data_IF_910501314440
#
_entry.id   IF_910501314440
#
_cell.length_a   1.000
_cell.length_b   1.000
_cell.length_c   1.000
_cell.angle_alpha   90.00
_cell.angle_beta   90.00
_cell.angle_gamma   90.00
#
_symmetry.space_group_name_H-M   'P 1'
#
loop_
_entity.id
_entity.type
_entity.pdbx_description
1 polymer ?
#
# COMPACT_ATOMS: atom_id res chain seq x y z
N UNK A 1 13.80 2.29 -19.33
CA UNK A 1 14.06 2.49 -17.98
C UNK A 1 12.38 2.93 -17.77
N UNK A 2 11.22 1.99 -18.16
CA UNK A 2 10.21 2.78 -18.17
C UNK A 2 8.94 2.38 -16.69
N UNK A 3 10.46 1.31 -15.89
CA UNK A 3 9.20 0.94 -14.28
C UNK A 3 9.31 2.38 -13.30
N UNK A 4 10.30 3.13 -13.19
CA UNK A 4 10.31 3.96 -11.73
C UNK A 4 9.08 5.00 -11.97
N UNK A 5 8.66 5.20 -13.40
CA UNK A 5 6.78 5.82 -13.01
C UNK A 5 6.33 5.51 -12.75
N UNK A 6 5.75 4.05 -12.58
CA UNK A 6 4.45 3.58 -12.19
C UNK A 6 5.02 3.11 -10.63
N UNK A 7 6.35 2.99 -10.18
CA UNK A 7 6.21 2.90 -8.94
C UNK A 7 6.02 4.33 -7.87
N UNK A 8 6.09 5.04 -8.36
CA UNK A 8 6.45 6.84 -8.14
C UNK A 8 4.41 7.07 -8.06
N UNK A 9 4.15 6.89 -9.23
CA UNK A 9 2.25 6.43 -9.73
C UNK A 9 1.66 5.82 -8.54
N UNK A 10 1.90 4.74 -8.04
CA UNK A 10 1.32 3.56 -7.30
C UNK A 10 1.47 4.52 -6.03
N UNK A 11 2.69 4.72 -5.63
CA UNK A 11 2.99 5.49 -4.30
C UNK A 11 2.62 6.30 -4.19
N UNK A 12 1.96 6.94 -4.67
CA UNK A 12 1.41 8.87 -4.65
C UNK A 12 -0.16 8.35 -4.37
N UNK A 13 -0.90 6.91 -5.29
CA UNK A 13 -1.80 7.06 -5.28
C UNK A 13 -2.25 6.13 -3.92
N UNK A 14 -1.66 5.51 -3.33
CA UNK A 14 -1.51 4.81 -2.05
C UNK A 14 -1.37 5.65 -0.95
N UNK A 15 -0.64 6.58 -1.00
CA UNK A 15 -0.28 7.78 -0.34
C UNK A 15 -1.85 8.31 0.40
N UNK A 16 -2.02 9.05 -1.02
CA UNK A 16 -3.48 9.54 -0.68
C UNK A 16 -4.45 8.85 -0.27
N UNK A 17 -4.78 7.38 -0.38
CA UNK A 17 -5.46 6.37 0.06
C UNK A 17 -5.35 5.97 1.43
N UNK A 18 -4.11 6.15 1.99
CA UNK A 18 -3.84 5.72 3.11
C UNK A 18 -4.59 7.24 4.10
N UNK A 19 -4.09 8.14 3.60
CA UNK A 19 -4.61 9.45 4.00
C UNK A 19 -5.81 9.86 4.32
N UNK A 20 -6.66 9.52 3.36
CA UNK A 20 -8.00 9.54 2.93
C UNK A 20 -8.71 8.51 4.42
N UNK A 21 -7.98 7.00 4.77
CA UNK A 21 -8.64 6.27 5.29
C UNK A 21 -8.26 6.66 6.48
N UNK A 22 -7.08 7.32 7.25
CA UNK A 22 -6.72 7.51 8.31
C UNK A 22 -7.07 9.39 8.63
N UNK A 23 -7.98 9.64 7.84
CA UNK A 23 -7.76 10.67 7.97
C UNK A 23 -7.16 12.07 8.44
N UNK A 24 -5.64 11.63 7.88
CA UNK A 24 -4.65 12.47 8.61
C UNK A 24 -3.93 12.91 7.64
N UNK A 25 -2.85 13.80 8.07
CA UNK A 25 -2.31 14.25 6.94
C UNK A 25 -0.62 13.07 6.95
N UNK A 26 -0.45 12.95 5.65
CA UNK A 26 0.52 11.25 5.36
C UNK A 26 1.67 11.90 4.12
N UNK A 27 1.38 13.09 4.07
CA UNK A 27 2.15 13.91 2.92
C UNK A 27 3.66 13.86 3.61
N UNK A 28 4.07 13.72 4.49
CA UNK A 28 5.31 13.27 5.58
C UNK A 28 5.94 11.90 5.05
N UNK A 29 4.95 11.17 4.64
CA UNK A 29 5.46 9.41 4.10
C UNK A 29 6.53 9.61 3.04
N UNK A 30 7.56 8.35 3.42
CA UNK A 30 8.33 7.95 2.31
C UNK A 30 8.82 6.76 2.09
N UNK A 31 8.93 6.31 0.81
CA UNK A 31 9.16 4.82 0.35
C UNK A 31 9.53 3.78 1.72
N UNK A 32 10.52 4.70 2.59
CA UNK A 32 11.73 3.79 3.67
C UNK A 32 10.66 4.07 4.88
N UNK A 33 9.29 4.63 4.99
CA UNK A 33 8.77 5.30 6.33
C UNK A 33 7.99 4.25 6.39
N UNK A 34 7.66 3.47 7.99
CA UNK A 34 7.32 2.31 8.32
C UNK A 34 5.38 2.59 8.22
N UNK A 35 4.91 1.85 8.06
CA UNK A 35 3.47 2.04 8.14
C UNK A 35 2.78 1.89 9.27
N UNK A 36 3.19 1.03 10.13
CA UNK A 36 3.19 1.16 11.88
C UNK A 36 3.14 2.24 12.59
N UNK A 37 4.63 2.71 12.38
CA UNK A 37 5.15 3.67 12.83
C UNK A 37 4.70 5.07 12.48
N UNK A 38 4.77 5.31 11.27
CA UNK A 38 4.82 6.37 10.46
C UNK A 38 3.50 7.20 10.35
N UNK A 39 2.74 6.52 10.67
CA UNK A 39 1.00 6.88 10.34
C UNK A 39 0.32 6.70 11.88
N UNK A 40 -0.08 8.20 12.43
CA UNK A 40 -0.70 8.32 13.66
C UNK A 40 -2.09 7.70 13.43
N UNK A 41 -1.85 6.67 14.45
CA UNK A 41 -3.39 6.23 14.93
C UNK A 41 -2.94 4.80 14.43
N UNK A 42 -2.10 4.32 13.52
CA UNK A 42 -2.06 2.73 13.13
C UNK A 42 -1.81 1.86 14.12
N UNK A 43 -2.58 0.68 14.30
CA UNK A 43 -2.46 -0.35 14.43
C UNK A 43 -2.61 -1.46 13.61
N UNK A 44 -2.25 -3.47 14.81
CA UNK A 44 -2.50 -4.38 13.98
C UNK A 44 -3.27 -4.29 12.71
N UNK A 45 -4.91 -3.98 13.90
CA UNK A 45 -6.30 -3.98 13.24
C UNK A 45 -6.45 -3.21 12.33
N UNK A 46 -5.93 -1.57 12.47
CA UNK A 46 -6.22 -1.06 11.05
C UNK A 46 -5.47 -1.26 10.27
N UNK A 47 -3.79 -1.98 10.25
CA UNK A 47 -3.37 -2.28 9.05
C UNK A 47 -3.87 -3.32 8.02
N UNK A 48 -4.92 -4.36 8.97
CA UNK A 48 -5.73 -5.23 8.63
C UNK A 48 -6.89 -4.26 7.62
N UNK A 49 -7.40 -3.31 8.25
CA UNK A 49 -8.72 -2.78 7.69
C UNK A 49 -8.27 -1.98 6.41
N UNK A 50 -6.91 -1.15 6.73
CA UNK A 50 -6.33 -0.47 5.38
C UNK A 50 -5.98 -1.36 4.08
N UNK A 51 -5.17 -2.28 4.42
CA UNK A 51 -5.13 -3.40 3.22
C UNK A 51 -6.40 -3.93 2.78
N UNK A 52 -7.45 -3.81 3.49
CA UNK A 52 -8.91 -4.58 3.06
C UNK A 52 -9.39 -3.58 2.18
N UNK A 53 -9.16 -1.94 2.57
CA UNK A 53 -9.82 -0.97 1.73
C UNK A 53 -8.77 -0.64 0.79
N UNK A 54 -7.65 -1.22 0.24
CA UNK A 54 -6.59 -0.93 -0.41
C UNK A 54 -7.49 -2.00 -1.79
N UNK A 55 -7.55 -3.45 -1.19
CA UNK A 55 -8.18 -4.61 -1.73
C UNK A 55 -9.34 -4.07 -3.07
N UNK A 56 -9.98 -3.35 -2.33
CA UNK A 56 -11.43 -3.14 -2.60
C UNK A 56 -11.15 -1.57 -4.18
N UNK A 57 -10.07 -0.86 -3.55
CA UNK A 57 -9.57 0.48 -3.96
C UNK A 57 -8.86 -0.10 -5.31
N UNK A 58 -8.38 -1.05 -5.10
CA UNK A 58 -7.50 -1.60 -6.32
C UNK A 58 -7.45 -2.44 -7.15
N UNK A 59 -8.46 -3.09 -6.76
CA UNK A 59 -9.46 -4.80 -7.27
C UNK A 59 -8.30 -5.39 -7.32
N UNK A 60 -7.71 -5.80 -6.26
CA UNK A 60 -6.72 -6.72 -5.78
C UNK A 60 -6.72 -7.94 -4.33
N UNK A 61 -6.29 -8.65 -4.41
CA UNK A 61 -6.82 -10.07 -3.51
C UNK A 61 -4.93 -10.39 -2.72
N UNK A 62 -5.09 -9.05 -1.37
CA UNK A 62 -3.93 -9.76 -0.27
C UNK A 62 -4.17 -10.76 0.70
N UNK A 63 -3.35 -11.83 0.56
CA UNK A 63 -3.07 -12.83 1.71
C UNK A 63 -3.05 -12.08 2.80
N UNK A 64 -3.69 -12.90 3.96
CA UNK A 64 -3.44 -12.28 5.36
C UNK A 64 -1.95 -12.31 5.82
N UNK A 65 -1.33 -12.98 5.32
CA UNK A 65 0.39 -12.97 5.52
C UNK A 65 0.86 -11.44 4.99
N UNK A 66 0.69 -10.77 4.11
CA UNK A 66 0.87 -9.56 3.64
C UNK A 66 0.98 -8.37 5.09
N UNK A 67 0.35 -8.92 5.93
CA UNK A 67 -0.08 -7.41 6.96
C UNK A 67 1.42 -7.63 7.94
N UNK A 68 1.64 -8.73 7.88
CA UNK A 68 2.95 -9.14 8.91
C UNK A 68 4.29 -8.97 8.20
N UNK A 69 4.61 -8.81 6.63
CA UNK A 69 5.25 -8.69 5.72
C UNK A 69 5.46 -7.04 5.27
N UNK A 70 4.57 -6.27 5.49
CA UNK A 70 4.63 -5.15 4.80
C UNK A 70 4.92 -4.26 6.22
N UNK A 71 6.15 -3.83 6.42
CA UNK A 71 6.86 -2.76 7.32
C UNK A 71 7.21 -1.43 6.55
N UNK A 72 7.46 -1.70 5.30
CA UNK A 72 7.34 0.03 5.11
C UNK A 72 6.32 0.11 4.07
N UNK A 73 6.24 1.61 2.90
CA UNK A 73 5.36 1.95 2.19
C UNK A 73 6.37 1.24 1.26
N UNK A 74 7.64 1.25 1.30
CA UNK A 74 8.04 0.47 -0.48
C UNK A 74 7.76 -0.69 -0.71
N UNK A 75 7.56 -1.46 0.62
CA UNK A 75 7.15 -3.02 0.85
C UNK A 75 5.30 -2.78 0.34
N UNK A 76 4.59 -2.01 0.71
CA UNK A 76 3.24 -1.70 0.10
C UNK A 76 3.10 -1.91 -1.52
N UNK A 77 4.13 -0.78 -1.87
CA UNK A 77 4.50 -0.46 -2.68
C UNK A 77 4.85 -2.19 -4.47
N UNK A 78 5.70 -1.63 -3.97
CA UNK A 78 6.24 -3.41 -4.38
C UNK A 78 4.93 -4.65 -4.30
N UNK A 79 4.30 -4.72 -3.49
CA UNK A 79 3.58 -5.71 -3.33
C UNK A 79 2.18 -5.49 -4.13
N UNK A 80 1.68 -4.59 -4.15
CA UNK A 80 0.74 -4.14 -5.24
C UNK A 80 0.96 -4.03 -6.32
N UNK A 81 2.19 -3.74 -6.73
CA UNK A 81 3.14 -3.93 -8.28
C UNK A 81 2.76 -5.33 -8.68
N UNK A 82 3.47 -6.42 -7.55
CA UNK A 82 3.65 -7.47 -7.86
C UNK A 82 2.22 -8.21 -8.38
N UNK A 83 1.28 -8.10 -7.66
CA UNK A 83 -0.14 -8.55 -7.64
C UNK A 83 -0.85 -7.94 -9.09
N UNK A 84 -0.71 -6.66 -9.49
CA UNK A 84 -1.19 -6.04 -10.97
C UNK A 84 -0.91 -6.68 -11.69
N UNK A 85 0.74 -6.93 -12.05
CA UNK A 85 1.29 -7.88 -12.93
C UNK A 85 1.09 -8.97 -13.20
N UNK A 86 0.68 -9.53 -12.05
CA UNK A 86 -0.02 -11.05 -11.37
C UNK A 86 -1.44 -11.10 -12.10
N UNK A 87 -2.04 -10.47 -12.09
CA UNK A 87 -3.73 -10.73 -12.28
C UNK A 87 -3.67 -9.84 -14.05
N UNK A 88 -2.88 -9.49 -14.36
CA UNK A 88 -3.05 -9.18 -15.70
C UNK A 88 -2.35 -10.61 -16.81
N UNK A 89 -2.13 -11.60 -16.29
CA UNK A 89 -1.47 -12.29 -17.15
C UNK A 89 -2.94 -12.89 -17.96
N UNK A 90 -3.45 -13.10 -18.98
CA UNK A 90 -4.61 -13.90 -19.97
C UNK A 90 -3.91 -15.15 -19.73
N UNK A 91 -4.96 -15.85 -19.53
CA UNK A 91 -4.74 -17.24 -19.68
C UNK A 91 -5.59 -17.65 -21.64
#
# INVERSE_FOLDING_TARGET
>A
MPDQNRDQELFERLVKHIGEFVESDVSHLTPHSHLATSIEGMSSLKMVELLLYLEDCFELEFEESAVGRMETMQDLVDYVRDLQDTEQQPV
#
